data_IF_987122436765
#
_entry.id   IF_987122436765
#
_cell.length_a   1.000
_cell.length_b   1.000
_cell.length_c   1.000
_cell.angle_alpha   90.00
_cell.angle_beta   90.00
_cell.angle_gamma   90.00
#
_symmetry.space_group_name_H-M   'P 1'
#
loop_
_entity.id
_entity.type
_entity.pdbx_description
1 polymer ?
#
# COMPACT_ATOMS: atom_id res chain seq x y z
N UNK A 1 47.31 -18.49 21.16
CA UNK A 1 46.37 -18.97 20.88
C UNK A 1 45.27 -17.83 20.63
N UNK A 2 44.90 -17.23 19.76
CA UNK A 2 44.10 -16.54 19.30
C UNK A 2 43.13 -16.74 19.03
N UNK A 3 41.78 -16.91 19.74
CA UNK A 3 40.64 -17.21 18.93
C UNK A 3 39.94 -16.32 18.17
N UNK A 4 39.32 -17.02 17.71
CA UNK A 4 38.48 -15.57 16.21
C UNK A 4 37.11 -15.62 16.92
N UNK A 5 36.53 -14.78 17.73
CA UNK A 5 34.65 -14.79 17.61
C UNK A 5 34.51 -14.54 16.40
N UNK A 6 33.64 -15.04 15.59
CA UNK A 6 32.65 -15.14 14.72
C UNK A 6 31.64 -14.51 15.05
N UNK A 7 31.45 -13.12 14.79
CA UNK A 7 30.02 -13.39 15.01
C UNK A 7 29.45 -13.63 14.05
N UNK A 8 27.95 -14.08 13.71
CA UNK A 8 26.95 -14.16 12.84
C UNK A 8 25.65 -13.32 13.56
N UNK A 9 25.85 -12.53 12.20
CA UNK A 9 24.96 -11.57 11.74
C UNK A 9 23.51 -12.10 12.04
N UNK A 10 22.54 -12.17 12.36
CA UNK A 10 21.58 -12.28 11.82
C UNK A 10 20.83 -11.59 10.22
N UNK A 11 20.99 -11.87 9.51
CA UNK A 11 19.90 -11.16 8.49
C UNK A 11 18.28 -11.50 8.27
N UNK A 12 17.49 -10.34 8.81
CA UNK A 12 16.62 -10.03 9.04
C UNK A 12 15.97 -9.60 7.51
N UNK A 13 15.27 -10.90 6.71
CA UNK A 13 14.93 -10.76 5.12
C UNK A 13 13.25 -9.72 5.30
N UNK A 14 13.46 -8.12 5.08
CA UNK A 14 12.26 -7.43 5.18
C UNK A 14 11.61 -7.82 4.30
N UNK A 15 10.77 -8.67 3.79
CA UNK A 15 9.85 -8.64 2.60
C UNK A 15 8.98 -6.94 2.59
N UNK A 16 9.11 -6.44 1.48
CA UNK A 16 8.02 -5.66 0.95
C UNK A 16 6.64 -5.96 1.26
N UNK A 17 6.24 -5.05 2.80
CA UNK A 17 4.68 -5.93 2.41
C UNK A 17 3.64 -5.90 1.05
N UNK A 18 3.15 -6.73 0.28
CA UNK A 18 2.46 -6.34 -0.41
C UNK A 18 1.42 -4.70 0.21
N UNK A 19 1.38 -3.46 -0.33
CA UNK A 19 0.89 -2.54 -0.53
C UNK A 19 -0.38 -2.64 -1.18
N UNK A 20 -1.47 -1.98 -0.90
CA UNK A 20 -2.50 -1.95 -1.52
C UNK A 20 -3.50 -0.15 -1.45
N UNK A 21 -3.56 -0.18 -3.04
CA UNK A 21 -4.26 1.47 -3.19
C UNK A 21 -4.42 1.77 -4.88
N UNK A 22 -5.49 0.63 -5.20
CA UNK A 22 -6.31 1.07 -6.54
C UNK A 22 -7.58 0.70 -6.63
N UNK A 23 -8.83 1.39 -6.75
CA UNK A 23 -10.25 0.96 -7.01
C UNK A 23 -10.73 0.05 -7.34
N UNK A 24 -11.09 -0.72 -6.95
CA UNK A 24 -12.28 -1.96 -6.93
C UNK A 24 -13.59 -2.15 -6.34
N UNK A 25 -14.62 -3.22 -6.78
CA UNK A 25 -15.65 -2.77 -6.44
C UNK A 25 -15.57 -4.21 -5.75
N UNK A 26 -15.96 -4.18 -4.41
CA UNK A 26 -16.82 -5.53 -3.35
C UNK A 26 -17.80 -4.93 -2.54
N UNK A 27 -17.64 -6.07 -1.73
CA UNK A 27 -18.91 -5.96 -0.40
C UNK A 27 -18.15 -5.12 1.32
N UNK A 28 -18.33 -4.69 1.59
CA UNK A 28 -18.19 -4.20 3.05
C UNK A 28 -19.46 -5.42 3.91
N UNK A 29 -19.01 -6.29 4.84
CA UNK A 29 -20.00 -6.82 5.33
C UNK A 29 -19.18 -7.79 7.27
N UNK A 30 -20.51 -7.90 7.52
CA UNK A 30 -20.09 -8.65 8.96
C UNK A 30 -18.96 -9.82 9.05
N UNK A 31 -18.65 -10.21 8.01
CA UNK A 31 -17.61 -10.92 7.39
C UNK A 31 -16.36 -10.63 7.21
N UNK A 32 -15.54 -8.86 6.98
CA UNK A 32 -14.98 -8.56 6.53
C UNK A 32 -14.97 -7.79 5.03
N UNK A 33 -14.02 -7.16 4.61
CA UNK A 33 -14.06 -6.52 3.06
C UNK A 33 -13.42 -7.58 1.80
N UNK A 34 -14.39 -7.92 0.49
CA UNK A 34 -14.07 -8.47 -0.41
C UNK A 34 -13.82 -7.54 -1.57
N UNK A 35 -12.72 -7.70 -2.40
CA UNK A 35 -12.66 -7.45 -3.78
C UNK A 35 -13.23 -8.23 -4.81
N UNK A 36 -14.26 -7.93 -5.85
CA UNK A 36 -15.00 -8.63 -6.69
C UNK A 36 -14.32 -8.04 -7.93
N UNK A 37 -14.56 -9.23 -9.24
CA UNK A 37 -14.04 -8.85 -10.51
C UNK A 37 -15.49 -8.13 -10.67
N UNK A 38 -15.69 -6.93 -11.63
CA UNK A 38 -16.78 -6.35 -11.93
C UNK A 38 -17.18 -7.03 -14.05
N UNK A 39 -17.85 -7.45 -14.17
CA UNK A 39 -17.65 -7.89 -15.76
C UNK A 39 -18.45 -6.88 -16.34
N UNK A 40 -19.10 -5.47 -15.88
CA UNK A 40 -20.34 -4.53 -16.54
C UNK A 40 -19.66 -3.55 -16.02
N UNK A 41 -18.47 -3.14 -15.83
CA UNK A 41 -18.11 -1.69 -15.83
C UNK A 41 -16.44 -1.48 -16.51
N UNK A 42 -16.34 -1.25 -16.83
CA UNK A 42 -14.64 -0.89 -17.74
C UNK A 42 -14.16 0.62 -17.31
N UNK A 43 -12.78 0.21 -16.72
CA UNK A 43 -12.22 1.44 -16.78
C UNK A 43 -11.62 1.98 -17.94
N UNK A 44 -12.13 3.01 -18.42
CA UNK A 44 -11.52 3.43 -20.15
C UNK A 44 -10.41 4.57 -19.71
N UNK A 45 -10.01 5.38 -18.55
CA UNK A 45 -9.17 5.99 -18.58
C UNK A 45 -8.55 5.63 -17.03
N UNK A 46 -7.59 5.83 -16.64
CA UNK A 46 -6.72 6.46 -14.93
C UNK A 46 -5.62 7.09 -15.73
N UNK A 47 -5.80 8.26 -14.87
CA UNK A 47 -4.45 8.95 -15.23
C UNK A 47 -3.91 9.52 -13.17
N UNK A 48 -2.37 9.01 -13.18
CA UNK A 48 -2.15 9.07 -12.06
C UNK A 48 -1.13 9.84 -12.23
N UNK A 49 -1.25 10.83 -10.84
CA UNK A 49 -0.11 11.81 -10.64
C UNK A 49 0.73 11.12 -9.29
N UNK A 50 1.66 10.90 -9.28
CA UNK A 50 2.46 10.43 -7.79
C UNK A 50 4.01 11.70 -7.57
N UNK A 51 4.12 11.94 -6.57
CA UNK A 51 4.80 12.60 -5.76
C UNK A 51 4.74 11.96 -4.14
N UNK A 52 6.24 12.35 -3.78
CA UNK A 52 6.41 12.37 -2.26
C UNK A 52 5.39 13.08 -1.38
N UNK A 53 4.45 14.08 -2.12
CA UNK A 53 4.10 15.25 -1.31
C UNK A 53 2.37 14.72 -1.45
N UNK A 54 2.09 14.30 -2.63
CA UNK A 54 0.69 14.19 -2.82
C UNK A 54 0.44 13.18 -4.25
N UNK A 55 -0.32 12.43 -3.96
CA UNK A 55 -1.06 11.26 -4.98
C UNK A 55 -2.42 11.81 -5.50
N UNK A 56 -2.53 12.09 -6.99
CA UNK A 56 -3.70 12.42 -7.40
C UNK A 56 -4.54 11.34 -8.58
N UNK A 57 -5.60 10.71 -8.59
CA UNK A 57 -6.13 9.60 -9.44
C UNK A 57 -7.17 10.58 -10.04
N UNK A 58 -7.40 10.55 -11.63
CA UNK A 58 -8.50 9.94 -12.05
C UNK A 58 -9.00 9.00 -13.19
N UNK A 59 -10.00 9.01 -12.85
CA UNK A 59 -10.60 7.41 -13.80
C UNK A 59 -11.70 8.08 -14.24
N UNK A 60 -11.91 7.02 -15.36
CA UNK A 60 -13.00 7.53 -16.29
C UNK A 60 -13.40 5.66 -16.22
N UNK A 61 -14.90 5.69 -15.30
CA UNK A 61 -15.26 4.04 -15.74
C UNK A 61 -16.75 4.20 -16.32
N UNK A 62 -17.10 3.33 -17.70
CA UNK A 62 -18.11 2.91 -18.33
C UNK A 62 -18.85 1.84 -18.12
N UNK A 63 -19.96 1.77 -18.04
CA UNK A 63 -20.92 0.90 -17.56
C UNK A 63 -21.33 0.51 -18.87
N UNK A 64 -21.27 -0.99 -19.53
CA UNK A 64 -21.24 -1.75 -20.70
C UNK A 64 -22.69 -2.19 -20.67
N UNK A 65 -23.99 -1.90 -19.73
CA UNK A 65 -25.21 -2.57 -20.07
C UNK A 65 -25.72 -1.69 -20.04
N UNK A 66 -27.11 -2.09 -20.62
CA UNK A 66 -28.22 -1.28 -21.04
C UNK A 66 -29.31 -0.72 -19.56
N UNK A 67 -28.81 -0.34 -18.35
CA UNK A 67 -29.49 -0.68 -17.23
C UNK A 67 -28.59 0.30 -16.02
N UNK A 68 -28.86 1.04 -15.31
CA UNK A 68 -27.82 1.52 -13.98
C UNK A 68 -27.36 0.46 -12.93
N UNK A 69 -26.35 0.69 -12.61
CA UNK A 69 -26.02 -0.39 -11.89
C UNK A 69 -25.33 0.23 -10.34
N UNK A 70 -25.47 -0.35 -9.38
CA UNK A 70 -25.26 -0.03 -8.55
C UNK A 70 -24.09 -0.87 -7.51
N UNK A 71 -23.08 -0.16 -7.64
CA UNK A 71 -22.14 -1.02 -6.76
C UNK A 71 -21.17 0.02 -5.48
N UNK A 72 -20.86 -1.02 -4.77
CA UNK A 72 -20.04 -0.26 -3.36
C UNK A 72 -18.32 -0.43 -4.13
N UNK A 73 -17.67 0.74 -3.78
CA UNK A 73 -16.35 0.90 -4.31
C UNK A 73 -15.16 1.15 -3.33
N UNK A 74 -14.86 0.15 -3.15
CA UNK A 74 -13.90 0.08 -2.30
C UNK A 74 -12.07 0.76 -2.72
N UNK A 75 -11.61 1.61 -1.83
CA UNK A 75 -10.18 1.91 -2.09
C UNK A 75 -9.46 1.80 -0.67
N UNK A 76 -8.44 0.29 -0.92
CA UNK A 76 -7.64 -0.07 0.40
C UNK A 76 -6.96 0.56 0.49
N UNK A 77 -6.22 1.05 1.70
CA UNK A 77 -4.94 1.51 1.84
C UNK A 77 -4.35 0.08 1.84
N UNK A 78 -2.53 0.19 2.08
CA UNK A 78 -1.81 -0.89 2.54
C UNK A 78 -2.53 -1.30 3.90
N UNK A 79 -1.15 -2.79 4.27
CA UNK A 79 -1.39 -2.59 5.72
C UNK A 79 -0.41 -2.18 6.25
N UNK A 80 -0.52 -1.97 7.80
CA UNK A 80 0.75 -0.92 8.37
C UNK A 80 0.88 -2.13 9.98
N UNK A 81 2.18 -2.29 10.18
CA UNK A 81 2.44 -3.34 11.42
C UNK A 81 2.12 -1.84 12.33
N UNK A 82 1.90 -2.69 13.43
CA UNK A 82 2.44 -1.66 14.93
C UNK A 82 3.71 -1.21 15.45
N UNK A 83 4.48 -2.02 14.74
CA UNK A 83 5.92 -1.84 15.46
C UNK A 83 6.49 -0.68 14.32
N UNK A 84 7.10 -0.05 14.63
CA UNK A 84 8.01 1.48 14.46
C UNK A 84 9.61 1.21 13.76
N UNK A 85 10.11 0.24 13.99
CA UNK A 85 11.74 0.33 14.44
C UNK A 85 12.67 0.80 12.67
N UNK A 86 11.52 1.13 11.66
CA UNK A 86 12.16 1.61 10.33
C UNK A 86 10.99 2.31 9.45
N UNK A 87 9.94 2.86 9.54
CA UNK A 87 8.93 3.32 8.74
C UNK A 87 8.54 4.73 9.53
N UNK A 88 9.10 5.67 8.84
CA UNK A 88 8.80 7.41 9.11
C UNK A 88 7.85 7.98 8.17
N UNK A 89 7.15 6.79 7.69
CA UNK A 89 5.91 6.93 7.20
C UNK A 89 4.54 7.97 8.16
N UNK A 90 4.13 8.95 7.61
CA UNK A 90 3.30 10.26 8.42
C UNK A 90 1.91 9.45 7.69
N UNK A 91 1.49 8.16 8.74
CA UNK A 91 0.30 7.49 8.42
C UNK A 91 -0.56 8.09 8.56
N UNK A 92 -1.11 8.92 10.16
CA UNK A 92 -2.31 9.77 10.49
C UNK A 92 -1.69 10.94 9.18
N UNK A 93 -1.06 11.59 8.82
CA UNK A 93 -1.72 12.60 7.70
C UNK A 93 -2.08 11.72 6.26
N UNK A 94 -1.85 10.90 6.11
CA UNK A 94 -2.54 10.13 4.81
C UNK A 94 -3.77 10.04 5.72
N UNK A 95 -4.57 9.72 6.45
CA UNK A 95 -5.90 9.28 6.57
C UNK A 95 -6.54 10.54 6.64
N UNK A 96 -5.96 11.70 7.19
CA UNK A 96 -6.93 12.71 7.28
C UNK A 96 -6.49 13.98 5.96
N UNK A 97 -6.08 13.21 5.11
CA UNK A 97 -5.95 14.07 3.85
C UNK A 97 -6.54 13.46 2.43
N UNK A 98 -7.19 12.29 2.56
CA UNK A 98 -7.70 11.01 1.35
C UNK A 98 -9.33 12.28 1.52
N UNK A 99 -9.42 12.33 0.03
CA UNK A 99 -10.64 13.43 -0.40
C UNK A 99 -10.60 12.35 -1.92
N UNK A 100 -11.91 12.27 -2.02
CA UNK A 100 -13.37 11.32 -3.41
C UNK A 100 -13.69 12.85 -3.67
N UNK A 101 -13.92 12.66 -5.70
CA UNK A 101 -14.96 13.39 -5.89
C UNK A 101 -15.56 11.96 -7.04
N UNK A 102 -16.74 12.50 -7.09
CA UNK A 102 -17.16 11.61 -8.28
C UNK A 102 -18.03 12.47 -9.13
N UNK A 103 -17.84 12.56 -10.15
CA UNK A 103 -18.36 13.70 -11.23
C UNK A 103 -18.04 15.04 -10.84
N UNK A 104 -17.26 15.82 -10.33
CA UNK A 104 -16.64 16.82 -9.29
C UNK A 104 -16.82 17.03 -8.67
N UNK A 105 -18.33 16.49 -7.81
CA UNK A 105 -18.58 16.64 -6.57
C UNK A 105 -18.15 15.78 -5.54
N UNK A 106 -17.74 16.40 -4.87
CA UNK A 106 -17.14 15.68 -3.08
C UNK A 106 -18.11 14.77 -2.63
N UNK A 107 -17.64 13.74 -2.28
CA UNK A 107 -18.42 12.54 -1.42
C UNK A 107 -17.96 12.28 -0.44
N UNK A 108 -18.31 11.76 0.79
CA UNK A 108 -17.77 11.49 2.18
C UNK A 108 -17.66 10.00 2.24
N UNK A 109 -16.41 8.83 2.50
CA UNK A 109 -16.26 7.89 2.13
C UNK A 109 -16.29 7.71 3.36
N UNK A 110 -17.08 6.08 3.40
CA UNK A 110 -17.16 5.64 4.85
C UNK A 110 -15.59 4.97 5.09
N UNK A 111 -15.02 4.96 6.25
CA UNK A 111 -13.81 4.49 6.45
C UNK A 111 -14.07 3.21 7.32
N UNK A 112 -13.47 2.09 6.82
CA UNK A 112 -13.38 -0.08 7.57
C UNK A 112 -11.87 0.36 7.67
N UNK A 113 -11.78 -0.17 8.89
CA UNK A 113 -10.31 -1.26 9.06
C UNK A 113 -10.25 -2.87 9.55
N UNK A 114 -9.83 -3.17 9.13
CA UNK A 114 -9.24 -4.66 9.16
C UNK A 114 -7.61 -4.67 9.91
N UNK A 115 -7.85 -6.06 10.81
CA UNK A 115 -6.41 -6.38 11.56
C UNK A 115 -6.21 -7.71 11.36
N UNK A 116 -4.67 -7.53 10.95
CA UNK A 116 -4.28 -9.53 10.62
C UNK A 116 -2.97 -9.17 11.76
N UNK A 117 -3.03 -10.47 11.79
CA UNK A 117 -1.80 -11.27 12.50
C UNK A 117 -1.49 -12.28 11.80
N UNK A 118 0.25 -11.97 12.24
CA UNK A 118 1.04 -13.49 11.71
C UNK A 118 0.36 -14.67 11.42
N UNK A 119 0.85 -15.45 10.21
CA UNK A 119 1.01 -16.66 9.85
C UNK A 119 1.86 -17.57 10.29
N UNK A 120 1.12 -18.88 10.63
CA UNK A 120 2.25 -19.52 11.34
C UNK A 120 2.36 -20.60 10.18
N UNK A 121 3.90 -20.93 10.37
CA UNK A 121 4.48 -22.48 9.58
C UNK A 121 3.97 -24.00 10.54
N UNK A 122 4.22 -24.68 9.74
CA UNK A 122 3.55 -26.53 10.34
C UNK A 122 4.30 -26.18 11.84
N UNK A 123 5.15 -25.53 12.01
CA UNK A 123 6.00 -25.99 13.40
C UNK A 123 4.99 -24.90 14.71
N UNK A 124 4.50 -24.23 14.07
CA UNK A 124 3.57 -23.07 14.73
C UNK A 124 4.43 -21.58 15.61
N UNK A 125 5.78 -21.96 14.39
CA UNK A 125 6.59 -20.16 14.18
C UNK A 125 5.88 -19.02 13.04
N UNK A 126 6.12 -18.15 13.82
CA UNK A 126 5.59 -17.06 12.83
C UNK A 126 6.69 -17.33 11.40
N UNK A 127 5.75 -17.37 10.19
CA UNK A 127 6.21 -17.44 9.04
C UNK A 127 5.51 -16.27 7.95
N UNK A 128 6.98 -15.26 8.11
CA UNK A 128 6.82 -13.91 7.14
C UNK A 128 6.58 -14.10 6.27
N UNK A 129 6.99 -15.00 5.13
CA UNK A 129 6.88 -15.60 3.73
C UNK A 129 5.01 -15.66 3.15
N UNK A 130 4.82 -15.77 4.47
CA UNK A 130 2.77 -15.80 4.19
C UNK A 130 2.24 -14.69 4.16
N UNK A 131 1.26 -14.87 3.79
CA UNK A 131 0.32 -13.65 3.63
C UNK A 131 -0.37 -13.53 5.53
N UNK A 132 -0.41 -12.22 5.88
CA UNK A 132 -0.95 -11.78 7.38
C UNK A 132 -2.40 -12.44 7.37
N UNK A 133 -3.18 -12.75 8.47
CA UNK A 133 -4.65 -13.90 8.34
C UNK A 133 -5.30 -12.80 9.22
N UNK A 134 -6.32 -12.59 8.52
CA UNK A 134 -7.51 -11.14 8.96
C UNK A 134 -8.41 -12.05 10.30
N UNK A 135 -8.06 -11.71 11.20
CA UNK A 135 -8.55 -11.52 12.38
C UNK A 135 -9.73 -10.32 12.97
N UNK A 136 -10.38 -9.76 12.33
CA UNK A 136 -10.92 -8.55 12.37
C UNK A 136 -11.71 -8.71 12.97
N UNK A 137 -12.72 -10.20 12.63
CA UNK A 137 -14.31 -10.34 13.93
C UNK A 137 -13.93 -10.95 14.74
N UNK A 138 -12.49 -12.11 15.04
CA UNK A 138 -12.06 -12.50 15.92
C UNK A 138 -12.16 -11.43 17.49
N UNK A 139 -11.37 -10.11 16.89
CA UNK A 139 -10.87 -8.80 17.46
C UNK A 139 -11.88 -8.42 18.47
N UNK A 140 -13.08 -8.08 17.51
CA UNK A 140 -14.12 -7.59 17.29
C UNK A 140 -15.02 -7.94 18.51
N UNK A 141 -15.30 -9.59 18.05
CA UNK A 141 -15.51 -10.38 19.47
C UNK A 141 -15.40 -9.67 20.53
N UNK A 142 -13.78 -9.94 20.85
CA UNK A 142 -13.39 -9.80 21.99
C UNK A 142 -13.57 -8.53 22.56
N UNK A 143 -14.67 -7.29 21.67
CA UNK A 143 -14.95 -6.02 21.95
C UNK A 143 -13.69 -5.02 21.48
N UNK A 144 -12.30 -5.24 20.77
CA UNK A 144 -11.95 -4.44 20.19
C UNK A 144 -12.60 -3.64 19.05
N UNK A 145 -12.42 -2.06 19.50
CA UNK A 145 -13.67 -0.93 18.61
C UNK A 145 -12.42 -0.86 17.23
N UNK A 146 -13.28 -0.10 16.06
CA UNK A 146 -12.34 0.27 15.20
C UNK A 146 -11.53 1.09 15.28
N UNK A 147 -11.43 2.22 15.99
CA UNK A 147 -10.35 2.89 16.56
C UNK A 147 -9.22 2.77 17.37
N UNK A 148 -9.32 1.10 17.86
CA UNK A 148 -8.54 0.68 18.41
C UNK A 148 -7.80 -0.63 17.50
N UNK A 149 -8.56 -0.76 16.26
CA UNK A 149 -8.04 -1.97 15.16
C UNK A 149 -7.35 -0.83 14.35
N UNK A 150 -7.56 0.80 14.09
CA UNK A 150 -6.95 1.77 13.49
C UNK A 150 -5.50 2.38 14.03
N UNK A 151 -5.18 1.77 15.38
CA UNK A 151 -4.00 2.18 15.76
C UNK A 151 -2.78 1.96 15.08
N UNK A 152 -2.07 1.09 14.41
CA UNK A 152 -1.31 0.94 13.42
C UNK A 152 -0.99 2.24 12.47
N UNK A 153 -2.29 2.95 12.19
CA UNK A 153 -2.81 4.36 11.26
C UNK A 153 -2.23 5.42 12.08
N UNK A 154 -3.04 5.44 13.07
CA UNK A 154 -3.35 6.70 13.94
C UNK A 154 -2.66 7.19 15.39
N UNK A 155 -2.06 5.66 15.62
CA UNK A 155 -1.34 5.97 17.15
C UNK A 155 -1.75 6.71 18.19
N UNK A 156 -2.99 6.49 18.20
CA UNK A 156 -3.77 7.35 19.06
C UNK A 156 -3.57 6.80 20.52
N UNK A 157 -2.99 5.24 20.70
CA UNK A 157 -3.84 4.55 22.22
C UNK A 157 -2.26 3.77 21.87
N UNK A 158 -2.29 3.61 22.66
CA UNK A 158 -0.88 3.01 23.53
C UNK A 158 -0.84 1.63 23.06
N UNK A 159 0.59 0.92 22.24
CA UNK A 159 0.86 -0.60 22.10
C UNK A 159 0.54 -1.21 22.98
N UNK A 160 0.98 -1.32 24.43
CA UNK A 160 0.87 -2.06 25.69
C UNK A 160 -0.22 -2.36 26.24
N UNK A 161 -1.23 -1.54 25.98
CA UNK A 161 -2.78 -1.38 26.18
C UNK A 161 -3.44 -2.32 25.35
N UNK A 162 -3.09 -2.32 23.62
CA UNK A 162 -4.06 -2.97 22.88
C UNK A 162 -3.39 -4.46 22.77
N UNK A 163 -1.29 -4.66 23.18
CA UNK A 163 -0.70 -5.95 23.13
C UNK A 163 -1.91 -6.52 24.40
N UNK A 164 -2.15 -5.92 25.19
CA UNK A 164 -3.05 -6.51 26.59
C UNK A 164 -4.48 -7.71 26.34
N UNK A 165 -4.77 -6.33 25.83
CA UNK A 165 -5.80 -6.50 25.24
C UNK A 165 -6.45 -7.63 23.99
N UNK A 166 -5.41 -7.90 23.10
CA UNK A 166 -4.87 -8.50 22.03
C UNK A 166 -4.81 -10.13 22.61
N UNK A 167 -4.23 -10.61 23.72
CA UNK A 167 -3.33 -11.47 24.91
C UNK A 167 -4.80 -11.90 25.43
N UNK A 168 -5.69 -10.99 25.68
CA UNK A 168 -6.88 -11.10 26.55
C UNK A 168 -8.01 -11.96 25.58
N UNK A 169 -7.84 -12.07 24.39
CA UNK A 169 -8.78 -12.37 23.51
C UNK A 169 -9.24 -14.17 23.04
N UNK A 170 -10.36 -14.70 23.62
CA UNK A 170 -9.97 -16.21 23.80
C UNK A 170 -10.75 -16.37 22.38
N UNK A 171 -10.75 -16.00 21.19
CA UNK A 171 -11.58 -16.38 20.55
C UNK A 171 -10.13 -17.51 19.62
N UNK A 172 -10.60 -18.76 19.52
CA UNK A 172 -9.89 -20.35 19.00
C UNK A 172 -8.53 -19.73 18.09
N UNK A 173 -9.11 -18.63 17.16
CA UNK A 173 -8.56 -18.32 16.21
C UNK A 173 -7.22 -17.50 16.76
N UNK A 174 -7.30 -16.35 17.02
CA UNK A 174 -6.68 -15.30 17.66
C UNK A 174 -5.19 -16.39 18.98
N UNK A 175 -6.14 -16.53 19.79
CA UNK A 175 -5.12 -17.52 20.69
C UNK A 175 -4.29 -18.90 20.12
N UNK A 176 -4.72 -19.29 18.96
CA UNK A 176 -3.76 -20.28 17.92
C UNK A 176 -2.63 -19.11 17.65
N UNK A 177 -2.56 -18.28 16.86
CA UNK A 177 -1.99 -17.26 16.14
C UNK A 177 -0.84 -16.46 16.97
N UNK A 178 -1.59 -16.27 18.30
CA UNK A 178 -1.31 -15.67 19.24
C UNK A 178 -0.01 -16.13 20.12
N UNK A 179 -0.18 -17.74 19.73
CA UNK A 179 0.69 -18.38 21.09
C UNK A 179 2.03 -19.13 20.58
N UNK A 180 2.81 -18.16 19.64
CA UNK A 180 4.68 -17.94 19.85
C UNK A 180 4.88 -16.89 20.54
N UNK A 181 4.00 -16.32 20.87
CA UNK A 181 4.42 -14.63 21.77
C UNK A 181 4.38 -15.08 23.49
N UNK A 182 5.11 -15.07 24.50
CA UNK A 182 4.78 -14.45 25.91
C UNK A 182 4.03 -13.32 26.14
N UNK A 183 3.76 -13.33 27.26
CA UNK A 183 2.55 -12.15 27.94
C UNK A 183 3.10 -11.06 27.98
N UNK A 184 4.91 -11.43 28.04
CA UNK A 184 5.62 -10.04 28.24
C UNK A 184 6.06 -9.81 26.71
N UNK A 185 5.87 -10.49 25.29
CA UNK A 185 6.44 -10.01 23.73
C UNK A 185 5.23 -8.85 23.36
N UNK A 186 5.85 -7.90 22.93
CA UNK A 186 5.03 -7.08 21.72
C UNK A 186 4.14 -7.90 20.86
N UNK A 187 3.07 -8.38 20.49
CA UNK A 187 2.51 -8.99 19.31
C UNK A 187 2.64 -8.22 18.59
N UNK A 188 3.17 -8.42 17.36
CA UNK A 188 3.28 -7.61 15.95
C UNK A 188 2.06 -8.27 15.41
N UNK A 189 1.48 -6.85 15.18
CA UNK A 189 -0.03 -6.99 13.72
C UNK A 189 -0.08 -5.87 13.60
N UNK A 190 -0.62 -5.76 11.99
CA UNK A 190 -0.66 -5.05 10.49
C UNK A 190 -2.63 -4.46 10.65
N UNK A 191 -2.48 -3.07 10.68
CA UNK A 191 -3.59 -3.03 10.46
C UNK A 191 -4.13 -2.52 9.17
N UNK A 192 -5.48 -2.39 8.29
CA UNK A 192 -5.68 -1.94 6.72
C UNK A 192 -6.73 -1.27 6.69
N UNK A 193 -6.70 0.32 6.62
CA UNK A 193 -7.87 1.12 6.44
C UNK A 193 -8.58 0.79 4.61
N UNK A 194 -9.94 1.21 4.53
CA UNK A 194 -10.43 0.67 3.72
C UNK A 194 -11.28 1.87 3.22
N UNK A 195 -11.42 3.31 2.61
CA UNK A 195 -12.12 3.95 2.41
C UNK A 195 -13.52 2.99 1.21
N UNK A 196 -14.82 3.79 1.43
CA UNK A 196 -16.11 3.04 0.69
C UNK A 196 -16.49 3.90 0.57
N UNK A 197 -17.88 3.66 -0.73
CA UNK A 197 -18.66 4.45 -1.11
C UNK A 197 -19.76 3.85 -2.42
N UNK A 198 -20.84 4.29 -2.02
CA UNK A 198 -21.77 3.73 -3.24
C UNK A 198 -21.72 4.54 -4.45
N UNK A 199 -21.95 3.93 -5.36
CA UNK A 199 -21.65 4.27 -6.56
C UNK A 199 -22.85 4.00 -7.56
N UNK A 200 -23.34 4.97 -8.29
CA UNK A 200 -24.40 4.71 -9.58
C UNK A 200 -23.65 5.27 -10.55
N UNK A 201 -23.34 3.84 -11.31
CA UNK A 201 -23.04 4.11 -12.38
C UNK A 201 -24.20 3.82 -13.99
N UNK A 202 -24.63 5.28 -14.10
CA UNK A 202 -25.88 5.39 -15.27
C UNK A 202 -24.96 4.83 -16.62
N UNK A 203 -26.53 3.69 -17.29
CA UNK A 203 -25.90 3.50 -18.35
C UNK A 203 -25.78 4.33 -19.48
N UNK A 204 -24.85 3.87 -20.46
CA UNK A 204 -24.63 5.01 -21.79
C UNK A 204 -23.82 5.96 -20.98
N UNK A 205 -23.49 6.53 -19.63
CA UNK A 205 -22.82 7.80 -19.21
C UNK A 205 -21.02 6.95 -18.96
N UNK A 206 -20.32 8.05 -18.60
CA UNK A 206 -18.47 7.98 -18.07
C UNK A 206 -19.00 8.44 -16.71
N UNK A 207 -18.62 7.98 -15.73
CA UNK A 207 -18.50 8.33 -14.20
C UNK A 207 -16.97 8.50 -14.35
N UNK A 208 -16.73 9.99 -13.58
CA UNK A 208 -15.83 10.45 -13.63
C UNK A 208 -15.32 10.36 -11.64
N UNK A 209 -14.19 9.46 -11.76
CA UNK A 209 -13.86 9.16 -9.97
C UNK A 209 -12.78 10.22 -9.75
N UNK A 210 -12.22 10.99 -9.15
CA UNK A 210 -10.68 12.02 -8.57
C UNK A 210 -10.50 11.61 -7.21
N UNK A 211 -9.44 10.85 -6.90
CA UNK A 211 -8.99 10.85 -5.73
C UNK A 211 -7.62 11.93 -5.23
N UNK A 212 -7.30 12.33 -4.18
CA UNK A 212 -6.69 12.87 -3.72
C UNK A 212 -5.49 12.66 -2.10
N UNK A 213 -4.49 12.51 -1.66
CA UNK A 213 -3.94 12.33 -0.78
C UNK A 213 -2.68 12.14 -0.49
N UNK A 214 -2.10 12.34 0.33
CA UNK A 214 -0.79 12.37 0.41
C UNK A 214 -0.26 11.04 1.09
N UNK A 215 0.62 10.49 0.25
CA UNK A 215 1.68 9.01 0.23
C UNK A 215 2.14 8.78 1.45
N UNK A 216 2.01 7.52 1.50
CA UNK A 216 3.32 7.11 2.36
C UNK A 216 4.28 7.20 2.17
N UNK A 217 5.40 7.51 2.55
CA UNK A 217 6.67 7.60 2.01
C UNK A 217 7.82 7.46 3.16
N UNK A 218 8.25 6.15 2.92
CA UNK A 218 9.31 5.26 4.16
C UNK A 218 10.42 5.55 3.06
N UNK A 219 11.93 5.12 4.14
CA UNK A 219 12.81 5.11 3.71
C UNK A 219 14.23 4.17 4.38
N UNK A 220 15.00 4.28 3.99
CA UNK A 220 15.98 3.72 4.67
C UNK A 220 17.72 4.54 4.75
N UNK A 221 18.66 4.34 5.27
CA UNK A 221 19.47 5.69 5.47
C UNK A 221 20.81 4.74 4.62
N UNK A 222 20.42 3.68 3.85
CA UNK A 222 21.46 3.10 3.06
C UNK A 222 20.85 2.45 2.19
N UNK A 223 21.00 2.68 0.95
CA UNK A 223 20.57 1.96 0.01
C UNK A 223 21.60 0.40 -0.52
N UNK A 224 20.95 -0.35 -0.73
CA UNK A 224 21.67 -1.84 -0.30
C UNK A 224 21.44 -2.08 -2.11
N UNK A 225 22.38 -3.07 -2.32
CA UNK A 225 22.00 -3.76 -3.42
C UNK A 225 20.70 -4.81 -3.95
N UNK A 226 20.09 -5.21 -2.91
CA UNK A 226 18.80 -5.60 -3.07
C UNK A 226 17.81 -5.08 -3.19
N UNK A 227 17.73 -3.52 -2.81
CA UNK A 227 16.64 -2.64 -2.77
C UNK A 227 17.19 -2.38 -4.29
N UNK A 228 18.05 -1.64 -4.77
CA UNK A 228 18.90 -1.56 -6.10
C UNK A 228 18.06 -2.33 -6.81
N UNK A 229 18.52 -3.53 -7.20
CA UNK A 229 17.83 -4.92 -7.89
C UNK A 229 16.45 -4.46 -8.18
N UNK A 230 15.42 -4.41 -6.70
CA UNK A 230 13.93 -4.91 -6.88
C UNK A 230 13.69 -2.97 -7.37
N UNK A 231 14.12 -2.27 -7.09
CA UNK A 231 13.48 -1.05 -8.19
C UNK A 231 14.36 -0.36 -9.25
N UNK A 232 15.03 -1.67 -9.77
CA UNK A 232 15.02 -1.76 -11.42
C UNK A 232 16.48 -0.38 -11.59
N UNK A 233 17.08 -0.55 -10.68
CA UNK A 233 18.54 0.75 -10.52
C UNK A 233 19.47 0.11 -11.60
N UNK A 234 19.37 0.95 -12.72
CA UNK A 234 20.41 0.53 -13.87
C UNK A 234 21.64 1.20 -13.86
N UNK A 235 22.49 1.55 -15.14
CA UNK A 235 23.80 1.50 -14.79
C UNK A 235 23.45 3.18 -15.43
N UNK A 236 22.74 4.17 -15.67
CA UNK A 236 23.33 5.05 -15.67
C UNK A 236 22.79 5.79 -14.35
N UNK A 237 21.83 5.29 -13.82
CA UNK A 237 21.77 5.73 -11.92
C UNK A 237 22.59 5.19 -11.50
N UNK A 238 23.38 3.73 -11.49
CA UNK A 238 24.22 3.76 -10.62
C UNK A 238 26.16 4.76 -11.24
N UNK A 239 26.16 5.03 -12.33
CA UNK A 239 27.22 6.21 -12.80
C UNK A 239 26.91 7.01 -11.90
N UNK A 240 25.44 7.71 -11.96
CA UNK A 240 25.14 9.08 -10.96
C UNK A 240 25.54 8.60 -9.23
N UNK A 241 25.69 7.23 -8.60
CA UNK A 241 25.87 7.65 -7.44
C UNK A 241 27.12 7.40 -7.29
N UNK A 242 27.97 6.94 -8.32
CA UNK A 242 29.35 6.56 -8.08
C UNK A 242 30.09 8.13 -8.18
N UNK A 243 29.13 9.54 -8.44
CA UNK A 243 29.74 10.61 -8.83
C UNK A 243 29.40 11.18 -7.05
N UNK A 244 28.98 10.50 -6.10
CA UNK A 244 28.79 10.85 -4.72
C UNK A 244 29.72 10.58 -4.01
N UNK A 245 30.09 10.97 -2.79
CA UNK A 245 30.94 10.99 -2.00
C UNK A 245 30.18 9.51 -1.19
N UNK A 246 29.16 9.47 -0.77
CA UNK A 246 28.47 8.22 -0.21
C UNK A 246 28.01 7.29 -1.29
N UNK A 247 28.73 6.03 -1.31
CA UNK A 247 28.63 5.08 -2.43
C UNK A 247 27.17 4.31 -2.25
N UNK A 248 26.44 4.24 -0.96
CA UNK A 248 25.38 3.82 -0.37
C UNK A 248 24.42 4.93 0.45
N UNK A 249 23.97 5.86 -0.41
CA UNK A 249 23.10 7.01 0.06
C UNK A 249 21.77 6.73 0.64
N UNK A 250 21.23 7.45 1.12
CA UNK A 250 19.72 7.38 2.02
C UNK A 250 18.70 7.26 0.38
N UNK A 251 17.54 6.54 1.25
CA UNK A 251 16.46 6.75 -0.21
C UNK A 251 15.70 6.72 0.29
N UNK A 252 14.72 7.42 -0.57
CA UNK A 252 13.08 7.55 0.14
C UNK A 252 12.29 6.28 -0.85
N UNK A 253 11.44 6.00 0.45
CA UNK A 253 10.33 4.55 -1.04
C UNK A 253 8.94 5.51 -0.85
N UNK A 254 7.97 4.99 -2.13
CA UNK A 254 7.24 5.56 -2.50
C UNK A 254 6.64 4.01 -2.93
N UNK A 255 5.28 3.38 -2.77
CA UNK A 255 4.76 2.46 -3.71
C UNK A 255 3.10 2.96 -3.98
N UNK A 256 2.66 2.36 -4.61
CA UNK A 256 1.21 2.50 -5.36
C UNK A 256 1.07 1.32 -6.30
N UNK A 257 -0.56 1.02 -6.24
CA UNK A 257 -0.92 -0.35 -6.38
C UNK A 257 -1.96 -0.25 -7.68
N UNK A 258 -1.44 -1.40 -8.37
CA UNK A 258 -2.02 -1.46 -9.71
C UNK A 258 -2.54 -2.53 -9.94
N UNK A 259 -2.09 -3.73 -9.41
CA UNK A 259 -3.06 -5.19 -9.89
C UNK A 259 -4.48 -5.04 -9.77
N UNK A 260 -5.01 -4.36 -8.52
CA UNK A 260 -6.36 -4.27 -7.89
C UNK A 260 -7.13 -3.66 -9.48
N UNK A 261 -6.19 -2.67 -10.51
CA UNK A 261 -7.46 -2.22 -11.68
C UNK A 261 -7.35 -3.30 -12.42
N UNK A 262 -7.00 -4.49 -12.67
CA UNK A 262 -7.06 -5.45 -13.20
C UNK A 262 -8.31 -6.14 -12.96
N UNK A 263 -9.47 -6.06 -11.83
CA UNK A 263 -10.56 -6.35 -11.31
C UNK A 263 -11.92 -5.89 -12.40
N UNK A 264 -11.49 -4.99 -13.28
CA UNK A 264 -12.46 -4.34 -14.05
C UNK A 264 -12.76 -5.35 -15.34
N UNK A 265 -13.44 -5.05 -16.23
CA UNK A 265 -14.34 -6.07 -17.02
C UNK A 265 -13.36 -5.64 -18.46
N UNK A 266 -12.70 -5.19 -18.31
CA UNK A 266 -11.40 -4.85 -19.34
C UNK A 266 -9.98 -4.35 -18.72
N UNK A 267 -9.19 -4.47 -19.59
CA UNK A 267 -7.70 -3.55 -19.57
C UNK A 267 -7.94 -2.33 -19.40
N UNK A 268 -7.10 -1.20 -18.50
CA UNK A 268 -7.65 0.02 -18.91
C UNK A 268 -7.09 0.58 -20.27
N UNK A 269 -8.16 1.53 -20.49
CA UNK A 269 -8.16 1.82 -21.82
C UNK A 269 -6.70 2.21 -22.01
N UNK A 270 -6.85 3.52 -21.62
CA UNK A 270 -5.74 4.65 -21.86
C UNK A 270 -5.48 4.86 -20.24
N UNK A 271 -3.58 4.61 -19.81
CA UNK A 271 -3.09 4.50 -18.86
C UNK A 271 -2.32 5.71 -19.11
N UNK A 272 -2.63 6.44 -18.24
CA UNK A 272 -1.30 7.75 -17.47
C UNK A 272 -0.53 7.61 -16.74
N UNK A 273 0.92 7.72 -16.34
CA UNK A 273 1.29 8.32 -15.10
C UNK A 273 2.12 9.20 -14.96
N UNK A 274 2.42 10.08 -14.28
CA UNK A 274 3.48 11.05 -14.02
C UNK A 274 3.43 11.10 -12.93
N UNK A 275 5.27 10.76 -12.60
CA UNK A 275 6.08 10.63 -11.31
C UNK A 275 7.06 12.24 -11.58
N UNK A 276 6.41 12.51 -9.92
CA UNK A 276 7.48 13.82 -10.05
C UNK A 276 8.63 13.91 -8.27
N UNK A 277 9.65 14.23 -8.94
CA UNK A 277 10.65 14.25 -7.69
C UNK A 277 11.46 15.43 -7.43
N UNK A 278 12.10 15.88 -6.13
CA UNK A 278 12.75 17.17 -6.09
C UNK A 278 13.37 17.18 -7.17
N UNK A 279 14.25 18.49 -7.39
CA UNK A 279 15.33 19.17 -8.26
C UNK A 279 16.32 18.06 -7.93
N UNK A 280 16.60 18.22 -6.79
CA UNK A 280 17.98 17.13 -6.17
C UNK A 280 18.13 15.70 -5.74
N UNK A 281 17.03 14.96 -6.52
CA UNK A 281 17.14 13.81 -6.64
C UNK A 281 17.48 13.13 -7.99
N UNK A 282 17.64 11.71 -7.31
CA UNK A 282 17.43 10.66 -8.34
C UNK A 282 16.19 9.78 -8.46
N UNK A 283 15.83 8.93 -9.39
CA UNK A 283 14.79 8.62 -9.27
C UNK A 283 14.81 7.09 -10.05
N UNK A 284 14.40 5.62 -9.10
CA UNK A 284 14.05 4.71 -10.26
C UNK A 284 12.93 3.89 -9.49
N UNK A 285 12.39 3.21 -10.66
CA UNK A 285 11.22 2.50 -10.35
C UNK A 285 11.50 1.06 -11.64
N UNK A 286 11.00 -0.13 -11.25
CA UNK A 286 10.84 -1.31 -12.18
C UNK A 286 9.25 -0.84 -13.02
N UNK A 287 9.38 -0.68 -14.46
CA UNK A 287 8.36 -0.96 -15.45
C UNK A 287 9.00 -1.05 -17.15
N UNK A 288 8.44 -1.86 -17.30
CA UNK A 288 8.59 -2.62 -19.12
C UNK A 288 8.10 -1.98 -20.06
N UNK A 289 7.70 -0.86 -19.76
CA UNK A 289 7.45 0.20 -21.05
C UNK A 289 8.42 1.04 -20.97
N UNK A 290 8.17 2.66 -21.61
CA UNK A 290 8.80 3.42 -21.76
C UNK A 290 8.73 4.48 -20.40
N UNK A 291 9.81 4.42 -19.46
CA UNK A 291 10.13 6.04 -19.44
C UNK A 291 10.20 6.89 -20.02
N UNK A 292 9.79 8.22 -19.83
CA UNK A 292 9.73 9.19 -20.84
C UNK A 292 9.88 10.54 -19.84
N UNK A 293 11.38 10.86 -19.86
CA UNK A 293 11.75 12.45 -19.09
C UNK A 293 10.97 13.47 -19.83
N UNK A 294 9.81 14.37 -19.25
CA UNK A 294 9.39 15.28 -19.63
C UNK A 294 9.59 16.38 -19.94
N UNK A 295 10.25 17.13 -18.21
CA UNK A 295 11.23 17.85 -17.66
C UNK A 295 12.31 17.01 -17.09
N UNK A 296 12.85 18.42 -16.09
CA UNK A 296 13.94 18.47 -14.73
C UNK A 296 13.12 17.24 -13.62
N UNK A 297 11.70 17.35 -13.70
CA UNK A 297 11.44 16.69 -12.07
C UNK A 297 10.78 15.71 -12.59
N UNK A 298 10.04 15.65 -13.94
CA UNK A 298 8.79 14.74 -13.99
C UNK A 298 8.86 13.95 -14.89
N UNK A 299 8.58 12.92 -14.96
CA UNK A 299 8.31 11.62 -15.91
C UNK A 299 7.11 11.10 -15.85
N UNK A 300 7.00 10.53 -17.30
CA UNK A 300 5.68 10.16 -17.97
C UNK A 300 5.98 8.89 -18.44
N UNK A 301 4.85 7.55 -18.02
CA UNK A 301 4.16 6.77 -18.77
C UNK A 301 3.40 6.88 -19.18
N UNK A 302 2.90 5.75 -20.41
CA UNK A 302 1.86 6.60 -20.99
C UNK A 302 1.52 4.81 -21.52
N UNK A 303 0.40 4.48 -21.49
CA UNK A 303 0.26 2.87 -21.86
C UNK A 303 -1.66 2.43 -22.86
N UNK A 304 -1.61 2.02 -23.35
CA UNK A 304 -3.20 1.69 -23.83
C UNK A 304 -3.37 0.18 -23.60
N UNK A 305 -5.01 -0.30 -23.47
CA UNK A 305 -5.40 -1.43 -23.17
C UNK A 305 -4.42 -1.62 -21.61
N UNK A 306 -3.96 -1.21 -20.85
CA UNK A 306 -3.07 -1.81 -20.17
C UNK A 306 -3.87 -2.39 -18.77
N UNK A 307 -3.06 -4.21 -18.76
CA UNK A 307 -3.58 -5.01 -17.66
C UNK A 307 -2.54 -4.81 -16.90
N UNK A 308 -2.68 -3.95 -15.33
CA UNK A 308 -1.65 -4.31 -14.46
C UNK A 308 -1.07 -5.63 -13.85
N UNK A 309 -0.19 -6.19 -13.86
CA UNK A 309 0.36 -7.07 -13.11
C UNK A 309 1.16 -6.96 -11.81
N UNK A 310 1.93 -5.71 -11.65
CA UNK A 310 2.54 -5.67 -10.76
C UNK A 310 2.33 -4.37 -9.90
N UNK A 311 2.82 -4.17 -8.72
CA UNK A 311 2.50 -2.16 -8.56
C UNK A 311 3.67 -1.74 -8.62
N UNK A 312 3.57 -0.37 -8.47
CA UNK A 312 4.71 0.63 -8.79
C UNK A 312 5.41 0.50 -7.50
N UNK A 313 6.82 0.49 -7.28
CA UNK A 313 7.98 0.77 -6.20
C UNK A 313 8.89 1.58 -6.85
N UNK A 314 8.64 2.55 -6.15
CA UNK A 314 9.76 3.88 -6.17
C UNK A 314 10.65 4.36 -5.02
N UNK A 315 11.65 4.84 -5.81
CA UNK A 315 12.87 4.96 -4.88
C UNK A 315 13.05 6.62 -5.41
N UNK A 316 13.02 7.23 -4.10
CA UNK A 316 13.87 8.79 -4.70
C UNK A 316 15.06 9.08 -3.81
N UNK A 317 15.84 8.96 -4.30
CA UNK A 317 17.88 9.18 -3.58
C UNK A 317 18.28 10.70 -3.91
N UNK A 318 18.49 11.50 -2.94
CA UNK A 318 18.68 12.64 -2.10
C UNK A 318 20.39 12.35 -2.94
N UNK A 319 20.48 13.35 -3.97
CA UNK A 319 22.30 14.36 -4.30
C UNK A 319 22.43 15.08 -3.58
N UNK A 320 22.71 14.27 -2.34
CA UNK A 320 23.66 15.24 -1.16
C UNK A 320 25.25 15.14 -2.08
N UNK A 321 25.02 16.85 -1.90
CA UNK A 321 26.77 17.14 -2.17
C UNK A 321 27.58 17.21 -0.98
#
# INVERSE_FOLDING_TARGET
MIKKITCLGLIGIFTVPILYANDSTGYVATGGVAYIKNPNISMQKENLFISKKQIRVEYEFKNLTSHNIQENILFPLPKVGNSRESDFADTDAFINSFKVKVNQRPIDASVHVRAFLPALNKNGEIDWTKDSIDVTQELKKCGLSDQELMNPWTQKISDEVLNQRIFRCQQPKVQKLIKPYHPEDSIYWEAQVIYSWQQVFKTNSVTHVEHQYRPLVGGSVYLDDEIAKNHCVNQSFKNALNKMPNKNPPYMGLSYILKTGANWAKPIGNFNMIIERDKNELISLCWKGNIQKINATQFKISEKNFKPTEDVNIIFVPLLR
#
